data_IF_418013712154
#
_entry.id   IF_418013712154
#
_cell.length_a   1.000
_cell.length_b   1.000
_cell.length_c   1.000
_cell.angle_alpha   90.00
_cell.angle_beta   90.00
_cell.angle_gamma   90.00
#
_symmetry.space_group_name_H-M   'P 1'
#
loop_
_entity.id
_entity.type
_entity.pdbx_description
1 polymer ?
#
# COMPACT_ATOMS: atom_id res chain seq x y z
N UNK A 1 43.55 -76.66 -6.55
CA UNK A 1 43.86 -75.23 -5.70
C UNK A 1 42.90 -75.27 -5.78
N UNK A 2 41.82 -74.24 -4.81
CA UNK A 2 40.89 -73.62 -3.81
C UNK A 2 40.08 -73.75 -4.34
N UNK A 3 38.51 -73.82 -3.69
CA UNK A 3 37.96 -72.81 -2.67
C UNK A 3 37.70 -71.78 -3.11
N UNK A 4 36.40 -71.60 -3.26
CA UNK A 4 35.53 -70.34 -2.64
C UNK A 4 34.02 -70.50 -2.64
N UNK A 5 34.09 -70.29 -1.01
CA UNK A 5 32.73 -70.13 -0.18
C UNK A 5 31.87 -69.06 -0.47
N UNK A 6 30.68 -69.01 -0.57
CA UNK A 6 29.16 -68.58 -0.10
C UNK A 6 29.50 -67.26 0.71
N UNK A 7 28.88 -66.25 -0.21
CA UNK A 7 27.59 -64.84 0.72
C UNK A 7 26.67 -64.99 -0.11
N UNK A 8 25.60 -65.24 0.62
CA UNK A 8 24.29 -64.50 0.81
C UNK A 8 24.67 -63.37 1.10
N UNK A 9 24.25 -62.40 0.37
CA UNK A 9 23.96 -60.82 0.61
C UNK A 9 22.40 -60.72 0.95
N UNK A 10 22.75 -60.73 2.32
CA UNK A 10 21.52 -60.08 3.39
C UNK A 10 21.02 -58.64 3.19
N UNK A 11 20.36 -58.16 2.80
CA UNK A 11 19.66 -56.83 2.50
C UNK A 11 19.37 -56.38 4.40
N UNK A 12 20.02 -55.37 5.10
CA UNK A 12 19.28 -55.27 6.50
C UNK A 12 18.12 -54.04 5.92
N UNK A 13 17.17 -54.78 6.14
CA UNK A 13 16.13 -53.12 6.20
C UNK A 13 16.52 -51.69 7.47
N UNK A 14 17.03 -51.18 7.03
CA UNK A 14 17.31 -50.08 8.21
C UNK A 14 16.04 -48.88 8.73
N UNK A 15 15.70 -49.29 9.86
CA UNK A 15 14.74 -48.72 10.71
C UNK A 15 14.63 -46.91 10.21
N UNK A 16 13.88 -46.86 9.74
CA UNK A 16 13.31 -45.15 9.20
C UNK A 16 13.57 -44.69 10.55
N UNK A 17 14.24 -44.10 11.27
CA UNK A 17 13.79 -43.38 12.37
C UNK A 17 12.58 -41.95 12.31
N UNK A 18 11.53 -42.13 12.88
CA UNK A 18 11.02 -40.99 12.92
C UNK A 18 11.30 -39.73 13.43
N UNK A 19 11.61 -39.07 12.34
CA UNK A 19 12.27 -37.38 12.49
C UNK A 19 11.00 -36.94 13.36
N UNK A 20 11.38 -36.57 14.48
CA UNK A 20 10.62 -35.54 15.16
C UNK A 20 9.90 -34.55 14.40
N UNK A 21 8.88 -34.12 14.27
CA UNK A 21 8.76 -33.01 13.64
C UNK A 21 8.90 -31.62 15.09
N UNK A 22 10.11 -31.00 15.08
CA UNK A 22 9.94 -29.87 15.90
C UNK A 22 8.52 -29.49 15.82
N UNK A 23 7.52 -29.26 17.12
CA UNK A 23 6.97 -28.29 16.53
C UNK A 23 7.29 -26.79 16.87
N UNK A 24 7.23 -25.85 15.96
CA UNK A 24 7.26 -24.63 15.86
C UNK A 24 6.78 -24.29 16.45
N UNK A 25 7.74 -23.29 17.68
CA UNK A 25 6.94 -22.48 19.20
C UNK A 25 5.75 -21.61 18.61
N UNK A 26 4.65 -21.51 19.49
CA UNK A 26 3.66 -21.40 19.24
C UNK A 26 4.13 -19.91 19.37
N UNK A 27 2.86 -19.24 18.56
CA UNK A 27 2.83 -17.58 17.80
C UNK A 27 2.68 -16.83 19.42
N UNK A 28 3.14 -15.61 19.54
CA UNK A 28 2.94 -14.75 20.59
C UNK A 28 1.39 -14.86 21.88
N UNK A 29 2.09 -15.53 23.06
CA UNK A 29 1.44 -15.97 23.85
C UNK A 29 0.65 -14.17 24.56
N UNK A 30 0.19 -12.99 23.79
CA UNK A 30 -0.15 -12.04 24.33
C UNK A 30 -1.78 -12.26 24.60
N UNK A 31 -2.38 -12.11 25.46
CA UNK A 31 -3.46 -12.14 25.42
C UNK A 31 -4.22 -11.15 24.67
N UNK A 32 -5.36 -11.60 23.58
CA UNK A 32 -5.92 -11.02 22.90
C UNK A 32 -7.32 -9.96 23.68
N UNK A 33 -7.07 -8.46 23.53
CA UNK A 33 -7.80 -7.45 24.18
C UNK A 33 -8.63 -6.87 23.32
N UNK A 34 -10.05 -7.26 23.88
CA UNK A 34 -11.52 -6.82 23.01
C UNK A 34 -10.97 -5.87 22.94
N UNK A 35 -11.61 -5.14 21.06
CA UNK A 35 -11.59 -3.96 20.28
C UNK A 35 -9.77 -2.97 20.55
N UNK A 36 -8.83 -3.76 20.43
CA UNK A 36 -7.37 -3.48 20.42
C UNK A 36 -6.83 -4.25 19.48
N UNK A 37 -5.94 -4.03 18.39
CA UNK A 37 -4.79 -4.78 17.48
C UNK A 37 -5.43 -6.06 17.07
N UNK A 38 -4.83 -7.16 17.25
CA UNK A 38 -5.28 -8.47 16.93
C UNK A 38 -7.00 -8.97 17.34
N UNK A 39 -7.34 -8.26 18.86
CA UNK A 39 -8.35 -8.34 18.93
C UNK A 39 -10.13 -7.42 18.90
N UNK A 40 -9.73 -6.97 17.98
CA UNK A 40 -10.73 -5.75 17.66
C UNK A 40 -11.86 -6.15 17.16
N UNK A 41 -12.96 -5.58 17.38
CA UNK A 41 -14.29 -6.29 17.31
C UNK A 41 -15.24 -5.32 16.01
N UNK A 42 -14.56 -4.05 15.81
CA UNK A 42 -15.25 -3.33 14.91
C UNK A 42 -14.11 -2.18 14.74
N UNK A 43 -14.61 -1.62 13.32
CA UNK A 43 -13.29 -0.23 12.82
C UNK A 43 -13.88 0.82 13.09
N UNK A 44 -15.12 0.71 13.64
CA UNK A 44 -16.08 1.66 13.81
C UNK A 44 -15.97 2.59 12.43
N UNK A 45 -16.08 2.07 11.15
CA UNK A 45 -16.38 2.69 10.16
C UNK A 45 -17.90 1.74 9.36
N UNK A 46 -18.78 2.21 8.71
CA UNK A 46 -19.82 1.57 8.32
C UNK A 46 -18.86 1.05 7.04
N UNK A 47 -19.40 -0.11 6.70
CA UNK A 47 -19.09 -0.62 5.43
C UNK A 47 -17.95 -1.19 5.25
N UNK A 48 -16.68 -0.97 6.35
CA UNK A 48 -15.69 -1.48 6.43
C UNK A 48 -15.36 -2.57 7.47
N UNK A 49 -15.53 -3.49 7.63
CA UNK A 49 -15.20 -4.99 8.14
C UNK A 49 -13.78 -5.24 8.87
N UNK A 50 -13.92 -5.45 10.09
CA UNK A 50 -12.38 -5.97 10.84
C UNK A 50 -11.84 -7.27 9.88
N UNK A 51 -10.19 -7.31 9.72
CA UNK A 51 -9.23 -8.24 8.86
C UNK A 51 -8.46 -8.11 9.57
N UNK A 52 -8.16 -9.48 10.51
CA UNK A 52 -7.25 -10.11 11.57
C UNK A 52 -5.39 -9.95 10.89
N UNK A 53 -5.72 -10.20 9.41
CA UNK A 53 -5.05 -10.77 8.74
C UNK A 53 -4.75 -9.59 7.70
N UNK A 54 -5.12 -8.17 7.68
CA UNK A 54 -4.44 -7.10 7.10
C UNK A 54 -3.47 -6.58 6.99
N UNK A 55 -2.88 -6.59 7.73
CA UNK A 55 -1.08 -6.06 7.74
C UNK A 55 -0.02 -7.32 6.93
N UNK A 56 -0.46 -8.15 6.59
CA UNK A 56 -0.19 -9.25 5.46
C UNK A 56 -0.76 -8.88 4.08
N UNK A 57 -2.09 -8.80 4.48
CA UNK A 57 -2.57 -9.00 2.84
C UNK A 57 -2.07 -7.36 2.56
N UNK A 58 -1.59 -6.38 3.30
CA UNK A 58 -1.60 -5.04 2.94
C UNK A 58 -0.14 -5.32 1.92
N UNK A 59 0.74 -5.98 2.81
CA UNK A 59 2.59 -6.34 2.48
C UNK A 59 2.21 -6.60 0.57
N UNK A 60 1.18 -8.03 0.78
CA UNK A 60 1.24 -8.56 -0.96
C UNK A 60 0.31 -7.82 -1.52
N UNK A 61 -0.41 -6.62 -0.62
CA UNK A 61 -1.28 -5.55 -2.31
C UNK A 61 -0.26 -4.73 -2.82
N UNK A 62 0.49 -4.18 -1.63
CA UNK A 62 1.88 -3.08 -2.12
C UNK A 62 3.02 -3.83 -3.16
N UNK A 63 2.86 -4.80 -2.27
CA UNK A 63 4.06 -5.44 -3.35
C UNK A 63 3.70 -6.02 -4.99
N UNK A 64 2.00 -6.16 -5.47
CA UNK A 64 1.45 -6.52 -6.76
C UNK A 64 1.65 -5.11 -7.48
N UNK A 65 1.35 -4.50 -6.47
CA UNK A 65 1.61 -2.56 -7.09
C UNK A 65 3.11 -2.39 -8.05
N UNK A 66 3.95 -2.76 -6.43
CA UNK A 66 5.20 -2.12 -7.30
C UNK A 66 5.71 -3.26 -8.14
N UNK A 67 5.11 -4.19 -8.69
CA UNK A 67 5.21 -5.48 -9.77
C UNK A 67 5.07 -4.70 -10.81
N UNK A 68 3.89 -4.21 -10.78
CA UNK A 68 2.79 -3.90 -12.00
C UNK A 68 3.68 -2.53 -12.30
N UNK A 69 4.25 -1.62 -11.17
CA UNK A 69 5.01 -0.39 -11.77
C UNK A 69 6.43 -0.93 -12.46
N UNK A 70 6.90 -2.14 -12.10
CA UNK A 70 8.26 -2.12 -12.57
C UNK A 70 7.81 -3.17 -14.21
N UNK A 71 6.59 -3.47 -14.32
CA UNK A 71 6.42 -4.05 -15.71
C UNK A 71 5.30 -2.58 -16.48
N UNK A 72 5.42 -1.52 -15.84
CA UNK A 72 4.65 -0.75 -16.79
C UNK A 72 5.64 -0.02 -18.04
N UNK A 73 5.15 0.65 -18.57
CA UNK A 73 6.01 1.34 -19.44
C UNK A 73 6.44 2.69 -18.96
N UNK A 74 5.92 3.35 -18.28
CA UNK A 74 6.02 4.55 -17.14
C UNK A 74 7.84 4.77 -17.22
N UNK A 75 8.24 5.98 -17.50
CA UNK A 75 9.64 6.41 -17.39
C UNK A 75 10.03 6.22 -15.67
N UNK A 76 11.19 6.54 -15.45
CA UNK A 76 11.28 6.44 -13.94
C UNK A 76 11.36 7.98 -13.75
N UNK A 77 11.53 8.71 -14.51
CA UNK A 77 11.57 10.28 -14.14
C UNK A 77 10.11 10.36 -13.71
N UNK A 78 8.95 9.90 -13.86
CA UNK A 78 7.66 10.27 -13.76
C UNK A 78 7.46 10.57 -12.32
N UNK A 79 6.82 11.82 -11.90
CA UNK A 79 6.86 12.40 -10.70
C UNK A 79 5.82 10.99 -9.61
N UNK A 80 4.69 10.94 -10.26
CA UNK A 80 3.55 9.38 -9.71
C UNK A 80 4.71 7.94 -9.51
N UNK A 81 5.37 7.42 -10.49
CA UNK A 81 6.39 6.92 -10.08
C UNK A 81 7.12 6.81 -9.23
N UNK A 82 7.68 7.65 -8.54
CA UNK A 82 8.82 8.39 -7.78
C UNK A 82 7.81 8.47 -6.50
N UNK A 83 7.11 8.94 -6.60
CA UNK A 83 5.98 9.16 -5.24
C UNK A 83 5.29 7.46 -4.62
N UNK A 84 4.72 6.76 -5.38
CA UNK A 84 3.93 5.53 -5.59
C UNK A 84 5.15 4.32 -4.95
N UNK A 85 6.34 4.48 -5.87
CA UNK A 85 7.43 3.63 -5.64
C UNK A 85 7.87 3.94 -3.87
N UNK A 86 7.99 5.11 -3.85
CA UNK A 86 8.45 5.77 -1.99
C UNK A 86 7.33 5.43 -1.32
N UNK A 87 6.35 5.66 -1.43
CA UNK A 87 5.00 5.39 -0.47
C UNK A 87 4.62 3.70 -0.17
N UNK A 88 4.51 3.29 -1.59
CA UNK A 88 4.35 1.63 -1.10
C UNK A 88 5.94 0.73 -0.28
N UNK A 89 6.87 1.25 -0.87
CA UNK A 89 7.80 0.66 0.04
C UNK A 89 8.33 1.13 1.93
N UNK A 90 7.72 2.38 1.76
CA UNK A 90 7.56 2.27 3.20
C UNK A 90 6.89 2.09 3.89
N UNK A 91 5.24 1.46 3.32
CA UNK A 91 3.98 1.26 3.64
C UNK A 91 4.43 -0.32 4.14
N UNK A 92 5.26 -1.37 2.96
CA UNK A 92 5.44 -2.51 3.49
C UNK A 92 6.93 -2.51 4.40
N UNK A 93 7.99 -1.62 4.43
CA UNK A 93 8.75 -1.88 5.60
C UNK A 93 8.55 -1.78 6.79
N UNK A 94 6.95 -1.01 7.05
CA UNK A 94 6.28 -0.75 8.45
C UNK A 94 6.18 -1.77 8.74
N UNK A 95 5.22 -2.35 7.58
CA UNK A 95 3.83 -3.35 8.02
C UNK A 95 5.41 -4.85 8.41
N UNK A 96 6.20 -5.19 7.45
CA UNK A 96 7.46 -6.17 7.71
C UNK A 96 8.21 -6.12 9.05
N UNK A 97 8.08 -4.87 9.84
CA UNK A 97 8.78 -4.74 11.23
C UNK A 97 8.05 -4.94 12.04
N UNK A 98 6.40 -4.66 11.84
CA UNK A 98 5.66 -5.15 12.72
C UNK A 98 4.06 -5.86 12.48
N UNK A 99 4.58 -7.22 12.17
CA UNK A 99 3.44 -8.21 11.83
C UNK A 99 2.83 -8.75 12.49
N UNK A 100 3.24 -8.65 14.06
CA UNK A 100 1.68 -8.88 15.26
C UNK A 100 1.25 -7.89 15.65
N UNK A 101 1.35 -6.25 15.49
CA UNK A 101 1.29 -5.32 16.21
C UNK A 101 0.80 -4.33 14.66
N UNK A 102 -0.56 -4.19 14.67
CA UNK A 102 -0.81 -3.17 13.71
C UNK A 102 -1.24 -2.00 14.31
N UNK A 103 -1.31 -1.80 15.42
CA UNK A 103 -1.46 -0.39 16.20
C UNK A 103 -0.47 0.46 15.73
N UNK A 104 0.91 -0.18 15.68
CA UNK A 104 2.35 0.37 15.56
C UNK A 104 2.56 0.95 14.04
N UNK A 105 2.15 -0.43 13.10
CA UNK A 105 1.74 0.26 11.85
C UNK A 105 0.82 1.16 11.47
N UNK A 106 -0.18 1.42 12.09
CA UNK A 106 -1.32 2.62 11.99
C UNK A 106 -0.32 3.81 12.03
N UNK A 107 0.28 3.71 13.40
CA UNK A 107 0.89 5.09 14.23
C UNK A 107 2.02 5.59 13.26
N UNK A 108 2.93 4.47 12.69
CA UNK A 108 3.91 4.70 11.51
C UNK A 108 3.40 5.47 10.37
N UNK A 109 2.35 4.74 9.52
CA UNK A 109 1.73 5.12 8.44
C UNK A 109 0.87 6.27 8.70
N UNK A 110 0.05 6.40 9.81
CA UNK A 110 -0.25 8.04 9.73
C UNK A 110 -1.17 8.29 8.85
N UNK A 111 -2.11 7.59 8.72
CA UNK A 111 -2.91 7.23 6.97
C UNK A 111 -4.72 6.60 7.80
N UNK A 112 -4.66 6.55 8.58
CA UNK A 112 -6.33 5.67 9.38
C UNK A 112 -5.75 4.39 9.76
N UNK A 113 -6.75 3.50 9.79
CA UNK A 113 -6.69 2.03 9.79
C UNK A 113 -5.86 1.46 9.00
N UNK A 114 -5.19 -0.33 9.68
CA UNK A 114 -4.69 -0.92 8.62
C UNK A 114 -5.93 -1.40 7.91
N UNK A 115 -7.18 -1.63 7.81
CA UNK A 115 -7.95 -1.79 6.57
C UNK A 115 -7.84 -1.00 5.55
N UNK A 116 -8.05 0.08 6.30
CA UNK A 116 -8.26 1.20 4.99
C UNK A 116 -7.09 1.45 4.11
N UNK A 117 -6.14 1.26 4.69
CA UNK A 117 -4.77 1.13 4.03
C UNK A 117 -4.47 -0.07 3.23
N UNK A 118 -5.22 -1.42 3.22
CA UNK A 118 -5.51 -2.17 2.43
C UNK A 118 -6.67 -2.07 0.88
N UNK A 119 -8.04 -1.38 1.37
CA UNK A 119 -8.33 -0.55 0.39
C UNK A 119 -7.77 0.21 0.00
N UNK A 120 -6.89 1.45 0.12
CA UNK A 120 -6.11 2.46 -0.24
C UNK A 120 -5.30 1.55 -1.01
N UNK A 121 -4.86 0.67 -0.98
CA UNK A 121 -3.67 0.05 -2.03
C UNK A 121 -4.55 -0.99 -3.04
N UNK A 122 -5.64 -1.56 -3.10
CA UNK A 122 -6.50 -1.86 -3.99
C UNK A 122 -7.37 -0.73 -5.04
N UNK A 123 -7.41 0.70 -4.39
CA UNK A 123 -7.52 2.03 -5.31
C UNK A 123 -6.67 2.40 -5.87
N UNK A 124 -5.38 2.47 -5.27
CA UNK A 124 -4.26 2.58 -5.80
C UNK A 124 -3.61 1.89 -7.37
N UNK A 125 -4.42 0.50 -7.18
CA UNK A 125 -4.41 -0.69 -8.32
C UNK A 125 -5.25 0.00 -9.48
N UNK A 126 -6.15 0.50 -9.53
CA UNK A 126 -7.31 0.79 -9.93
C UNK A 126 -6.92 2.11 -10.77
N UNK A 127 -6.07 3.37 -10.27
CA UNK A 127 -5.92 4.61 -10.70
C UNK A 127 -4.50 4.03 -11.40
N UNK A 128 -4.05 3.19 -11.10
CA UNK A 128 -2.59 2.91 -11.37
C UNK A 128 -3.37 2.35 -13.22
N UNK A 129 -4.34 1.45 -13.35
CA UNK A 129 -4.86 1.18 -14.56
C UNK A 129 -5.14 2.28 -15.53
N UNK A 130 -5.84 3.90 -15.05
CA UNK A 130 -6.43 4.66 -15.21
C UNK A 130 -4.97 5.35 -15.89
N UNK A 131 -4.21 5.44 -15.15
CA UNK A 131 -2.98 6.34 -15.43
C UNK A 131 -2.07 5.69 -16.53
N UNK A 132 -1.92 4.41 -16.43
CA UNK A 132 -1.39 3.94 -17.94
C UNK A 132 -1.75 4.00 -19.08
N UNK A 133 -3.20 3.68 -18.93
CA UNK A 133 -4.16 3.76 -20.47
C UNK A 133 -4.12 4.94 -20.84
N UNK A 134 -3.85 6.32 -19.89
CA UNK A 134 -3.92 7.76 -20.42
C UNK A 134 -2.77 8.35 -20.82
N UNK A 135 -1.92 7.52 -20.54
CA UNK A 135 -0.10 8.52 -20.38
C UNK A 135 -0.13 9.38 -19.77
N UNK A 136 -0.74 9.69 -18.60
CA UNK A 136 -0.84 11.39 -18.07
C UNK A 136 0.01 11.79 -17.52
N UNK A 137 1.42 10.59 -17.77
CA UNK A 137 3.08 11.56 -17.60
C UNK A 137 3.18 12.66 -18.67
N UNK A 138 2.75 12.25 -19.94
CA UNK A 138 3.10 12.85 -21.28
C UNK A 138 2.32 14.51 -20.99
N UNK A 139 1.11 14.49 -20.49
CA UNK A 139 0.16 15.30 -20.49
C UNK A 139 0.74 16.72 -19.29
N UNK A 140 1.89 16.21 -18.65
CA UNK A 140 2.63 17.62 -17.83
C UNK A 140 3.88 18.14 -18.69
N UNK A 141 3.32 19.73 -18.95
CA UNK A 141 3.90 20.39 -19.86
C UNK A 141 4.33 21.62 -18.44
N UNK A 142 5.83 21.68 -19.03
CA UNK A 142 6.22 23.21 -17.74
C UNK A 142 5.43 24.16 -18.12
N UNK A 143 4.60 24.54 -17.04
CA UNK A 143 3.78 25.86 -17.25
C UNK A 143 4.55 26.87 -16.29
N UNK A 144 4.70 27.90 -17.09
CA UNK A 144 5.42 29.42 -16.40
C UNK A 144 4.46 30.11 -15.20
N UNK A 145 5.05 29.51 -13.88
CA UNK A 145 4.12 29.51 -12.77
C UNK A 145 4.79 31.61 -12.71
N UNK A 146 3.67 32.55 -12.44
CA UNK A 146 4.40 33.75 -11.94
C UNK A 146 4.10 34.31 -10.91
N UNK A 147 5.16 33.98 -9.78
CA UNK A 147 5.26 33.68 -8.45
C UNK A 147 5.03 35.16 -7.89
N UNK A 148 3.73 35.55 -7.56
CA UNK A 148 3.36 37.00 -7.10
C UNK A 148 2.83 37.68 -8.44
N UNK A 149 1.71 36.98 -8.54
CA UNK A 149 0.90 38.28 -10.15
C UNK A 149 0.62 39.43 -9.24
N UNK A 150 0.95 40.73 -9.90
CA UNK A 150 0.55 41.89 -9.69
C UNK A 150 -0.84 42.01 -9.42
N UNK A 151 -1.69 42.07 -8.07
CA UNK A 151 -2.85 42.92 -7.52
C UNK A 151 -3.55 43.74 -8.85
N UNK A 152 -2.81 44.09 -9.87
CA UNK A 152 -3.37 44.50 -11.46
C UNK A 152 -4.81 43.68 -11.58
N UNK A 153 -5.73 42.88 -10.66
CA UNK A 153 -7.05 42.82 -11.11
C UNK A 153 -7.50 43.41 -12.30
N UNK A 154 -7.30 42.95 -13.60
CA UNK A 154 -7.88 44.44 -14.66
C UNK A 154 -8.89 44.89 -14.00
N UNK A 155 -8.98 46.34 -14.10
CA UNK A 155 -9.29 46.98 -13.19
C UNK A 155 -10.92 46.24 -13.27
N UNK A 156 -11.26 45.89 -11.98
CA UNK A 156 -13.20 45.86 -11.25
C UNK A 156 -13.03 47.41 -11.39
N UNK A 157 -13.64 47.70 -12.43
CA UNK A 157 -14.01 49.26 -12.18
C UNK A 157 -14.87 49.79 -11.31
N UNK A 158 -14.58 50.64 -10.72
CA UNK A 158 -15.22 51.68 -10.08
C UNK A 158 -16.50 51.63 -9.94
N UNK A 159 -17.47 50.64 -9.57
CA UNK A 159 -18.96 50.69 -9.94
C UNK A 159 -19.11 51.81 -8.32
N UNK A 160 -19.02 52.55 -8.32
CA UNK A 160 -19.62 53.45 -7.41
C UNK A 160 -20.99 53.30 -6.79
N UNK A 161 -21.22 52.60 -5.78
CA UNK A 161 -22.72 52.41 -5.50
C UNK A 161 -23.44 53.55 -4.82
N UNK A 162 -24.08 54.25 -6.18
CA UNK A 162 -24.99 55.38 -5.82
C UNK A 162 -25.31 55.76 -7.06
N UNK A 163 -24.69 55.91 -8.23
CA UNK A 163 -25.03 56.22 -9.73
C UNK A 163 -26.77 55.36 -9.73
N UNK A 164 -27.55 56.31 -9.65
CA UNK A 164 -28.86 55.67 -9.85
C UNK A 164 -28.68 55.96 -11.26
N UNK A 165 -28.84 55.40 -12.26
CA UNK A 165 -29.17 56.26 -14.27
C UNK A 165 -30.00 57.38 -14.03
N UNK A 166 -29.35 58.30 -13.85
CA UNK A 166 -30.44 59.41 -14.03
C UNK A 166 -31.05 59.70 -15.02
N UNK A 167 -32.54 59.52 -15.33
CA UNK A 167 -33.57 59.43 -16.05
C UNK A 167 -33.12 60.49 -17.24
N UNK A 168 -32.59 60.33 -18.33
CA UNK A 168 -32.84 61.14 -19.33
C UNK A 168 -34.35 61.13 -20.13
N UNK A 169 -34.36 61.87 -19.32
CA UNK A 169 -35.93 62.76 -20.54
C UNK A 169 -35.47 63.46 -21.88
N UNK A 170 -35.69 62.22 -23.20
CA UNK A 170 -36.50 62.93 -24.14
C UNK A 170 -37.24 61.79 -24.70
#
# INVERSE_FOLDING_TARGET
RSSRAARHSTCNVTNITRAAFSAQPAAHDKPLTPGIGLGKTSTGLVGLDVDHDAVPKMITKYQALLDKLAASDMPPTAQYRINVEKIARYRIAAAQENLDDPEKVEELCNCGQVEELVVQADNEMKVMDMYLRNRWWELVKPVDIEYNPSDEDGGHGDVEWGDTPDGEKK
#
